data_IF_531957924889
#
_entry.id   IF_531957924889
#
_cell.length_a   1.000
_cell.length_b   1.000
_cell.length_c   1.000
_cell.angle_alpha   90.00
_cell.angle_beta   90.00
_cell.angle_gamma   90.00
#
_symmetry.space_group_name_H-M   'P 1'
#
loop_
_entity.id
_entity.type
_entity.pdbx_description
1 polymer ?
#
# COMPACT_ATOMS: atom_id res chain seq x y z
N UNK A 1 9.28 11.58 -2.10
CA UNK A 1 8.20 11.49 -0.89
C UNK A 1 9.04 11.55 0.49
N UNK A 2 9.10 12.51 1.42
CA UNK A 2 10.04 12.20 2.60
C UNK A 2 9.31 11.43 3.89
N UNK A 3 10.13 9.91 3.95
CA UNK A 3 9.68 8.99 4.27
C UNK A 3 10.36 8.92 5.83
N UNK A 4 9.93 9.47 7.36
CA UNK A 4 10.72 9.39 8.03
C UNK A 4 10.92 7.59 8.84
N UNK A 5 9.76 7.40 8.65
CA UNK A 5 9.61 5.87 9.38
C UNK A 5 10.85 4.81 8.84
N UNK A 6 10.85 4.99 7.24
CA UNK A 6 10.99 3.99 6.71
C UNK A 6 13.05 4.43 6.59
N UNK A 7 13.52 5.46 6.56
CA UNK A 7 14.59 6.07 7.13
C UNK A 7 15.40 5.18 8.36
N UNK A 8 14.29 6.14 9.48
CA UNK A 8 14.85 5.40 10.44
C UNK A 8 14.38 3.41 10.66
N UNK A 9 13.89 2.77 10.16
CA UNK A 9 14.17 1.69 9.95
C UNK A 9 15.15 1.34 9.10
N UNK A 10 15.98 1.73 8.24
CA UNK A 10 16.63 1.58 7.05
C UNK A 10 17.80 1.82 8.00
N UNK A 11 17.83 2.21 8.69
CA UNK A 11 19.56 2.60 9.89
C UNK A 11 19.24 1.70 11.30
N UNK A 12 18.12 1.42 11.47
CA UNK A 12 18.25 0.06 12.27
C UNK A 12 18.71 -0.97 11.54
N UNK A 13 18.16 -1.37 10.52
CA UNK A 13 18.63 -2.58 9.81
C UNK A 13 20.18 -2.52 9.58
N UNK A 14 20.56 -1.71 8.74
CA UNK A 14 22.03 -1.56 8.70
C UNK A 14 22.78 -1.74 10.06
N UNK A 15 22.69 -1.07 11.24
CA UNK A 15 23.22 -1.31 12.80
C UNK A 15 22.77 -3.01 12.69
N UNK A 16 21.91 -3.55 12.40
CA UNK A 16 21.61 -4.81 12.83
C UNK A 16 22.17 -5.75 11.47
N UNK A 17 23.60 -5.51 11.03
CA UNK A 17 24.56 -6.13 9.69
C UNK A 17 23.19 -6.29 8.44
N UNK A 18 22.19 -5.66 8.08
CA UNK A 18 21.48 -6.20 6.96
C UNK A 18 22.04 -4.81 6.24
N UNK A 19 23.01 -5.12 5.75
CA UNK A 19 23.88 -3.54 4.87
C UNK A 19 23.46 -4.24 2.96
N UNK A 20 22.80 -5.16 3.04
CA UNK A 20 22.43 -5.82 1.99
C UNK A 20 20.99 -4.88 1.43
N UNK A 21 20.39 -4.14 2.62
CA UNK A 21 18.93 -3.47 2.61
C UNK A 21 19.21 -1.99 1.60
N UNK A 22 18.83 -1.74 0.64
CA UNK A 22 19.25 -0.29 -0.06
C UNK A 22 18.24 0.63 0.51
N UNK A 23 17.25 0.46 0.47
CA UNK A 23 16.33 1.30 0.53
C UNK A 23 15.14 0.68 1.50
N UNK A 24 14.31 1.22 2.59
CA UNK A 24 13.02 0.96 3.27
C UNK A 24 11.84 2.31 2.87
N UNK A 25 10.34 1.61 2.05
CA UNK A 25 9.62 2.34 1.99
C UNK A 25 8.25 1.89 3.11
N UNK A 26 8.01 2.79 4.04
CA UNK A 26 7.11 2.46 4.80
C UNK A 26 5.60 3.36 4.40
N UNK A 27 4.19 2.58 4.35
CA UNK A 27 3.24 2.86 3.25
C UNK A 27 2.20 1.99 4.40
N UNK A 28 0.83 2.32 3.99
CA UNK A 28 -0.62 1.51 4.51
C UNK A 28 -0.95 0.45 3.67
N UNK A 29 -0.72 -0.45 4.46
CA UNK A 29 -1.33 -1.83 3.60
C UNK A 29 -2.91 -2.41 3.77
N UNK A 30 -3.64 -2.53 3.19
CA UNK A 30 -5.19 -2.73 3.64
C UNK A 30 -5.54 -3.60 2.67
N UNK A 31 -5.74 -5.07 3.16
CA UNK A 31 -6.76 -5.91 2.60
C UNK A 31 -8.23 -5.51 2.74
N UNK A 32 -8.51 -5.76 1.40
CA UNK A 32 -10.23 -5.73 1.65
C UNK A 32 -10.88 -6.69 0.90
N UNK A 33 -11.89 -7.23 1.35
CA UNK A 33 -12.59 -7.97 0.87
C UNK A 33 -14.35 -7.81 0.66
N UNK A 34 -14.60 -7.81 -0.86
CA UNK A 34 -15.30 -7.08 -1.30
C UNK A 34 -16.45 -8.28 -1.97
N UNK A 35 -17.53 -8.20 -2.47
CA UNK A 35 -18.28 -8.69 -2.82
C UNK A 35 -18.73 -7.95 -4.59
N UNK A 36 -18.30 -8.80 -5.68
CA UNK A 36 -18.54 -8.33 -6.56
C UNK A 36 -18.66 -8.96 -8.17
N UNK A 37 -19.80 -8.46 -8.71
CA UNK A 37 -20.09 -9.77 -9.93
C UNK A 37 -19.00 -10.18 -10.96
N UNK A 38 -18.18 -9.49 -10.73
CA UNK A 38 -16.75 -9.82 -11.74
C UNK A 38 -15.50 -9.40 -11.23
N UNK A 39 -14.49 -9.58 -11.54
CA UNK A 39 -12.97 -9.29 -11.19
C UNK A 39 -13.07 -7.88 -11.98
N UNK A 40 -13.41 -7.27 -12.63
CA UNK A 40 -13.61 -6.23 -13.55
C UNK A 40 -13.92 -5.20 -12.41
N UNK A 41 -15.64 -5.65 -12.22
CA UNK A 41 -15.98 -4.97 -11.18
C UNK A 41 -15.95 -4.42 -9.81
N UNK A 42 -15.41 -5.56 -9.52
CA UNK A 42 -14.18 -5.52 -8.17
C UNK A 42 -12.80 -4.70 -8.31
N UNK A 43 -12.69 -4.52 -9.06
CA UNK A 43 -11.37 -3.12 -9.41
C UNK A 43 -12.10 -2.19 -9.29
N UNK A 44 -12.99 -1.78 -10.11
CA UNK A 44 -14.08 -0.27 -10.12
C UNK A 44 -14.03 0.35 -8.72
N UNK A 45 -14.70 -1.28 -8.03
CA UNK A 45 -15.17 -0.29 -6.86
C UNK A 45 -13.62 -0.46 -5.76
N UNK A 46 -13.05 -1.42 -5.50
CA UNK A 46 -11.55 -0.77 -5.08
C UNK A 46 -11.04 0.57 -5.42
N UNK A 47 -11.15 0.79 -6.47
CA UNK A 47 -10.50 1.84 -6.97
C UNK A 47 -11.28 3.33 -6.59
N UNK A 48 -12.60 3.04 -6.92
CA UNK A 48 -13.49 4.22 -6.46
C UNK A 48 -13.66 4.26 -4.90
N UNK A 49 -13.23 3.37 -3.80
CA UNK A 49 -13.15 3.20 -2.83
C UNK A 49 -11.86 4.82 -2.09
N UNK A 50 -11.09 4.06 -2.89
CA UNK A 50 -9.74 5.27 -2.88
C UNK A 50 -9.93 5.99 -3.45
N UNK A 51 -10.93 6.98 -4.17
CA UNK A 51 -10.29 8.03 -4.75
C UNK A 51 -12.11 8.89 -4.09
N UNK A 52 -13.04 8.51 -3.56
CA UNK A 52 -14.29 8.94 -3.21
C UNK A 52 -14.88 8.55 -2.27
N UNK A 53 -15.40 8.78 -0.78
CA UNK A 53 -14.60 9.86 -0.24
C UNK A 53 -13.03 9.36 -0.04
N UNK A 54 -11.87 9.87 -0.38
CA UNK A 54 -10.79 9.63 -0.41
C UNK A 54 -10.35 9.06 1.21
N UNK A 55 -9.95 7.80 1.53
CA UNK A 55 -9.43 6.98 2.19
C UNK A 55 -8.13 7.00 2.72
N UNK A 56 -7.25 8.30 1.54
CA UNK A 56 -5.78 8.11 1.38
C UNK A 56 -5.53 9.57 1.19
N UNK A 57 -4.90 10.55 1.36
CA UNK A 57 -5.19 11.71 1.10
C UNK A 57 -4.22 11.91 0.01
N UNK A 58 -4.77 12.34 -1.00
CA UNK A 58 -4.95 12.67 -2.67
C UNK A 58 -3.82 13.41 -2.86
N UNK A 59 -2.83 14.38 -2.20
CA UNK A 59 -1.89 15.09 -2.17
C UNK A 59 -0.83 14.32 -1.79
N UNK A 60 -0.86 13.38 -0.67
CA UNK A 60 0.25 13.13 -0.07
C UNK A 60 1.20 11.14 -0.68
N UNK A 61 -0.21 10.88 -0.40
CA UNK A 61 -0.58 9.33 -1.10
C UNK A 61 -0.92 8.73 -2.49
N UNK A 62 -0.15 7.81 -2.64
CA UNK A 62 -0.77 7.53 -4.21
C UNK A 62 -0.96 5.69 -4.00
N UNK A 63 -2.00 5.29 -3.74
CA UNK A 63 -2.69 4.24 -3.86
C UNK A 63 -2.29 3.03 -4.71
N UNK A 64 -1.60 1.77 -4.30
CA UNK A 64 -1.64 0.92 -5.27
C UNK A 64 -2.08 -0.28 -5.30
N UNK A 65 -3.14 -0.50 -6.38
CA UNK A 65 -3.62 -2.21 -6.16
C UNK A 65 -2.42 -3.08 -6.11
N UNK A 66 -1.78 -4.01 -5.03
CA UNK A 66 -0.70 -4.38 -4.97
C UNK A 66 -1.19 -6.16 -5.50
N UNK A 67 -2.54 -6.56 -4.89
CA UNK A 67 -3.16 -7.79 -5.79
C UNK A 67 -4.53 -7.99 -5.82
N UNK A 68 -5.05 -8.89 -6.65
CA UNK A 68 -6.51 -9.33 -6.55
C UNK A 68 -6.58 -10.68 -6.63
N UNK A 69 -7.17 -11.18 -5.48
CA UNK A 69 -7.88 -12.89 -5.59
C UNK A 69 -8.96 -13.41 -5.25
N UNK A 70 -9.30 -14.01 -5.89
CA UNK A 70 -11.12 -14.42 -5.92
C UNK A 70 -10.90 -15.75 -5.01
N UNK A 71 -11.77 -15.29 -3.57
CA UNK A 71 -11.88 -15.96 -3.02
C UNK A 71 -13.13 -16.62 -2.49
N UNK A 72 -13.39 -17.73 -2.77
CA UNK A 72 -14.13 -19.00 -2.74
C UNK A 72 -15.14 -18.91 -1.47
#
# INVERSE_FOLDING_TARGET
MFDPEGEELLNRLKRKGCSDVLAVRSGKYWELIIEADSKEDAIKRVTQIYSNPPVTNPVKDEPTLIDLEEIK
#
